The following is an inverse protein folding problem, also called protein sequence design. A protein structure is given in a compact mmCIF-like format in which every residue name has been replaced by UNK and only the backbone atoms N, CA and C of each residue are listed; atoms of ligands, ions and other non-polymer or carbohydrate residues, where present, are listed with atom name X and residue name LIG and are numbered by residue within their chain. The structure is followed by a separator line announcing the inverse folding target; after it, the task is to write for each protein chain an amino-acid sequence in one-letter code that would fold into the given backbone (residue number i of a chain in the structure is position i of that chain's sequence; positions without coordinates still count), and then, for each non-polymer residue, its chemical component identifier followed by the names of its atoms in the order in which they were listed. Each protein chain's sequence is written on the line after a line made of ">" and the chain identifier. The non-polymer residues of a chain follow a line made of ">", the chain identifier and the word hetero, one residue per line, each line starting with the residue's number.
data_IF_028299470459
#
_entry.id   IF_028299470459
#
_cell.length_a   1.000
_cell.length_b   1.000
_cell.length_c   1.000
_cell.angle_alpha   90.00
_cell.angle_beta   90.00
_cell.angle_gamma   90.00
#
_symmetry.space_group_name_H-M   'P 1'
#
loop_
_entity.id
_entity.type
_entity.pdbx_description
1 polymer ?
#
# COMPACT_ATOMS: atom_id res chain seq x y z
N UNK A 1 2.92 14.75 16.13
CA UNK A 1 1.47 14.65 15.04
C UNK A 1 1.55 15.74 13.81
N UNK A 2 1.66 15.05 13.27
CA UNK A 2 1.68 13.52 11.92
C UNK A 2 2.48 13.27 11.12
N UNK A 3 2.45 12.17 10.56
CA UNK A 3 3.41 11.62 9.68
C UNK A 3 3.24 11.48 8.61
N UNK A 4 2.64 12.65 7.74
CA UNK A 4 2.15 12.94 6.28
C UNK A 4 2.88 12.57 5.13
N UNK A 5 4.29 12.56 5.54
CA UNK A 5 5.25 13.23 4.67
C UNK A 5 5.68 12.18 3.98
N UNK A 6 5.78 10.89 4.87
CA UNK A 6 6.65 9.97 4.32
C UNK A 6 5.94 8.85 3.41
N UNK A 7 4.48 8.37 3.49
CA UNK A 7 3.85 8.11 2.74
C UNK A 7 3.36 8.63 1.31
N UNK A 8 3.72 9.59 0.99
CA UNK A 8 3.29 10.20 -0.19
C UNK A 8 4.57 10.62 -0.84
N UNK A 9 5.98 10.96 -0.88
CA UNK A 9 7.09 10.56 -1.37
C UNK A 9 7.22 9.57 -1.66
N UNK A 10 7.28 8.10 -0.81
CA UNK A 10 7.42 6.79 -1.44
C UNK A 10 6.69 6.50 -2.78
N UNK A 11 5.73 7.09 -2.49
CA UNK A 11 4.62 6.47 -3.55
C UNK A 11 5.35 7.42 -5.26
N UNK A 12 5.58 8.78 -5.01
CA UNK A 12 5.78 9.47 -6.01
C UNK A 12 6.81 8.93 -6.49
N UNK A 13 8.03 8.56 -5.49
CA UNK A 13 9.52 7.68 -6.21
C UNK A 13 8.80 6.62 -6.67
N UNK A 14 8.13 5.97 -6.71
CA UNK A 14 7.42 4.50 -7.36
C UNK A 14 6.98 4.63 -8.26
N UNK A 15 6.02 5.93 -8.17
CA UNK A 15 5.05 6.09 -9.54
C UNK A 15 5.08 7.58 -9.86
N UNK A 16 5.98 8.14 -11.17
CA UNK A 16 6.20 9.80 -11.22
C UNK A 16 5.08 10.43 -12.01
N UNK A 17 4.64 11.15 -11.72
CA UNK A 17 3.52 11.60 -12.54
C UNK A 17 3.96 11.38 -14.24
N UNK A 18 2.77 10.57 -14.72
CA UNK A 18 2.48 10.52 -15.75
C UNK A 18 2.94 9.19 -16.08
N UNK A 19 3.01 8.07 -15.26
CA UNK A 19 2.88 6.84 -15.44
C UNK A 19 1.15 6.43 -15.92
N UNK A 20 1.27 5.51 -16.76
CA UNK A 20 -0.41 5.18 -17.40
C UNK A 20 -0.98 4.02 -16.28
N UNK A 21 -1.59 4.56 -14.87
CA UNK A 21 -1.87 3.73 -13.93
C UNK A 21 -2.90 3.97 -13.77
N UNK A 22 -4.35 3.36 -13.46
CA UNK A 22 -5.89 3.45 -12.97
C UNK A 22 -5.81 3.99 -11.81
N UNK A 23 -6.01 5.21 -11.59
CA UNK A 23 -6.07 5.30 -10.02
C UNK A 23 -7.48 4.50 -9.50
N UNK A 24 -7.25 3.66 -8.57
CA UNK A 24 -8.23 2.95 -7.54
C UNK A 24 -8.27 4.36 -6.16
N UNK A 25 -9.37 4.38 -6.02
CA UNK A 25 -9.53 4.49 -4.10
C UNK A 25 -10.51 3.84 -3.26
N UNK A 26 -9.51 3.44 -2.60
CA UNK A 26 -10.02 2.54 -1.41
C UNK A 26 -11.11 3.00 -1.00
N UNK A 27 -12.49 2.46 -0.33
CA UNK A 27 -13.67 3.21 -0.07
C UNK A 27 -13.55 3.16 1.49
N UNK A 28 -12.77 2.09 2.17
CA UNK A 28 -12.54 1.88 3.42
C UNK A 28 -11.37 3.27 4.05
N UNK A 29 -10.01 3.44 3.60
CA UNK A 29 -9.31 4.10 4.47
C UNK A 29 -9.36 5.55 3.46
N UNK A 30 -10.25 5.70 2.65
CA UNK A 30 -10.47 7.05 1.58
C UNK A 30 -8.99 7.90 0.84
N UNK A 31 -7.86 6.91 0.61
CA UNK A 31 -6.98 7.02 -0.21
C UNK A 31 -6.97 6.78 -1.81
N UNK A 32 -6.01 7.17 -2.51
CA UNK A 32 -5.82 6.94 -3.86
C UNK A 32 -4.91 5.68 -3.15
N UNK A 33 -5.35 4.43 -3.84
CA UNK A 33 -4.22 3.27 -3.72
C UNK A 33 -3.13 3.44 -5.12
N UNK A 34 -2.09 3.62 -5.17
CA UNK A 34 -1.05 3.70 -5.86
C UNK A 34 -1.31 1.77 -6.58
N UNK A 35 -0.42 1.88 -7.85
CA UNK A 35 -0.57 0.70 -8.34
C UNK A 35 -0.22 -0.71 -7.36
N UNK A 36 -1.17 -1.80 -7.52
CA UNK A 36 -0.97 -2.96 -6.99
C UNK A 36 -0.91 -2.41 -4.82
N UNK A 37 -1.71 -1.64 -4.82
CA UNK A 37 -1.79 -1.48 -3.10
C UNK A 37 -3.34 -2.09 -3.29
N UNK A 38 -3.09 -2.81 -2.17
CA UNK A 38 -4.50 -2.94 -1.90
C UNK A 38 -4.98 -3.05 -0.06
N UNK A 39 -6.11 -2.72 0.42
CA UNK A 39 -6.62 -2.70 1.72
C UNK A 39 -6.85 -4.18 1.89
N UNK A 40 -5.97 -4.97 2.94
CA UNK A 40 -6.33 -6.00 3.80
C UNK A 40 -7.27 -5.32 4.96
N UNK A 41 -8.64 -6.36 4.86
CA UNK A 41 -9.55 -5.83 6.10
C UNK A 41 -8.85 -6.42 7.21
N UNK A 42 -8.74 -7.80 7.22
CA UNK A 42 -7.94 -8.65 8.56
C UNK A 42 -6.66 -7.39 8.74
N UNK A 43 -6.00 -6.82 8.57
CA UNK A 43 -5.17 -5.42 9.20
C UNK A 43 -5.74 -4.07 9.25
N UNK A 44 -7.20 -3.88 8.61
CA UNK A 44 -7.74 -2.71 8.65
C UNK A 44 -6.71 -1.39 7.95
N UNK A 45 -5.56 -1.82 6.80
CA UNK A 45 -5.05 -0.84 6.10
C UNK A 45 -5.15 -1.28 4.62
N UNK A 46 -4.35 -0.06 3.77
CA UNK A 46 -3.78 -0.37 2.47
C UNK A 46 -2.35 -0.60 2.56
N UNK A 47 -1.59 -1.43 1.71
CA UNK A 47 -0.93 -2.38 2.14
C UNK A 47 -0.42 -1.97 0.26
N UNK A 48 1.00 -1.31 0.62
CA UNK A 48 2.04 -0.89 -0.78
C UNK A 48 2.44 -2.46 -1.44
N UNK A 49 1.69 -2.40 -2.87
CA UNK A 49 2.56 -3.92 -3.38
C UNK A 49 1.96 -5.04 -2.75
N UNK A 50 0.81 -5.04 -2.21
CA UNK A 50 0.26 -6.05 -1.44
C UNK A 50 0.47 -7.18 -2.08
N UNK A 51 1.09 -8.26 -1.25
CA UNK A 51 0.71 -9.89 -1.74
C UNK A 51 -0.27 -10.52 -1.23
N UNK A 52 -0.05 -11.19 0.46
CA UNK A 52 -0.79 -11.51 0.98
C UNK A 52 -0.96 -11.14 2.47
N UNK A 53 -2.37 -11.71 3.15
CA UNK A 53 -1.84 -11.41 4.54
C UNK A 53 -1.79 -12.74 5.15
N UNK A 54 -0.72 -12.72 5.75
CA UNK A 54 -0.31 -14.43 6.24
C UNK A 54 -0.86 -14.50 7.57
N UNK A 55 -1.66 -15.55 8.14
CA UNK A 55 -2.47 -15.69 8.96
C UNK A 55 -1.22 -16.24 10.03
N UNK A 56 -0.48 -16.96 9.74
CA UNK A 56 0.82 -17.09 10.38
C UNK A 56 1.71 -16.08 10.84
N UNK A 57 2.00 -15.28 10.40
CA UNK A 57 2.71 -14.35 10.35
C UNK A 57 2.10 -13.27 11.22
N UNK A 58 0.41 -12.95 11.27
CA UNK A 58 -0.27 -12.06 12.00
C UNK A 58 0.02 -10.27 11.61
N UNK A 59 0.54 -10.95 10.30
CA UNK A 59 0.90 -9.89 9.34
C UNK A 59 1.09 -9.40 7.56
N UNK A 60 0.72 -8.44 7.23
CA UNK A 60 0.68 -8.35 5.66
C UNK A 60 1.88 -8.66 5.08
N UNK A 61 2.20 -9.02 3.91
CA UNK A 61 3.51 -9.29 3.19
C UNK A 61 3.11 -8.05 1.84
N UNK A 62 4.03 -7.82 1.64
CA UNK A 62 4.28 -6.18 0.70
C UNK A 62 5.43 -5.74 0.54
N UNK A 63 5.51 -4.73 -0.18
CA UNK A 63 6.52 -3.82 -0.31
C UNK A 63 7.56 -3.77 0.63
N UNK A 64 6.92 -3.08 2.46
CA UNK A 64 8.28 -3.41 3.36
C UNK A 64 8.83 -4.70 3.63
N UNK A 65 8.39 -5.89 3.40
CA UNK A 65 8.63 -6.86 3.59
C UNK A 65 8.44 -7.98 2.99
N UNK A 66 8.03 -7.93 1.58
CA UNK A 66 8.34 -9.17 0.11
C UNK A 66 9.55 -9.92 0.42
N UNK A 67 10.73 -9.23 0.57
CA UNK A 67 12.25 -10.03 0.10
C UNK A 67 12.42 -10.07 1.51
N UNK A 68 11.74 -10.29 2.16
CA UNK A 68 12.53 -10.98 3.87
C UNK A 68 11.37 -12.35 3.99
N UNK A 69 10.39 -12.81 3.36
CA UNK A 69 9.37 -13.54 3.59
C UNK A 69 8.87 -13.89 1.87
#
# INVERSE_FOLDING_TARGET
>A
MSSSSSWLHQIVDLYPPGSSNRDWTCQYCKIIQPPRTRHCHDCDKCVLQFDHHCVWLGTCIGKKNHCRF
#
